data_IF_485177334303
#
_entry.id   IF_485177334303
#
_cell.length_a   1.000
_cell.length_b   1.000
_cell.length_c   1.000
_cell.angle_alpha   90.00
_cell.angle_beta   90.00
_cell.angle_gamma   90.00
#
_symmetry.space_group_name_H-M   'P 1'
#
loop_
_entity.id
_entity.type
_entity.pdbx_description
1 polymer ?
#
# COMPACT_ATOMS: atom_id res chain seq x y z
N UNK A 1 24.52 15.01 -6.63
CA UNK A 1 23.42 14.20 -6.32
C UNK A 1 22.25 15.48 -6.60
N UNK A 2 21.67 15.15 -8.18
CA UNK A 2 20.87 15.66 -8.28
C UNK A 2 19.97 14.85 -9.46
N UNK A 3 18.74 14.00 -8.21
CA UNK A 3 17.81 13.67 -8.89
C UNK A 3 16.66 14.69 -9.91
N UNK A 4 16.66 15.05 -11.15
CA UNK A 4 16.13 15.41 -11.80
C UNK A 4 14.21 15.89 -11.24
N UNK A 5 13.77 17.09 -10.62
CA UNK A 5 12.60 17.13 -9.83
C UNK A 5 11.31 16.98 -10.43
N UNK A 6 11.43 16.25 -11.63
CA UNK A 6 10.48 15.43 -12.23
C UNK A 6 10.17 14.05 -11.36
N UNK A 7 11.65 12.88 -11.47
CA UNK A 7 11.11 11.63 -10.36
C UNK A 7 10.69 12.28 -9.22
N UNK A 8 10.58 13.19 -8.59
CA UNK A 8 10.15 13.56 -7.43
C UNK A 8 8.52 13.75 -7.49
N UNK A 9 8.41 14.40 -8.31
CA UNK A 9 6.61 14.61 -8.46
C UNK A 9 6.07 13.54 -8.42
N UNK A 10 6.61 12.25 -9.82
CA UNK A 10 6.07 11.02 -9.89
C UNK A 10 6.26 10.18 -8.33
N UNK A 11 7.20 10.30 -7.53
CA UNK A 11 7.01 9.34 -6.69
C UNK A 11 6.01 10.09 -5.46
N UNK A 12 5.78 11.31 -5.39
CA UNK A 12 4.74 12.20 -4.32
C UNK A 12 3.34 11.38 -4.75
N UNK A 13 2.85 11.40 -6.06
CA UNK A 13 2.02 11.06 -6.80
C UNK A 13 1.54 9.43 -6.19
N UNK A 14 2.60 8.60 -6.18
CA UNK A 14 1.98 7.54 -6.15
C UNK A 14 2.87 7.12 -4.39
N UNK A 15 2.69 8.03 -3.71
CA UNK A 15 3.09 8.05 -2.13
C UNK A 15 1.90 6.81 -1.95
N UNK A 16 0.90 7.24 -1.95
CA UNK A 16 -0.43 6.74 -0.87
C UNK A 16 -0.57 5.14 -1.54
N UNK A 17 -0.26 5.37 -2.98
CA UNK A 17 -0.73 3.70 -3.22
C UNK A 17 0.51 2.65 -2.81
N UNK A 18 1.88 3.39 -2.78
CA UNK A 18 2.79 2.59 -2.01
C UNK A 18 2.74 2.35 -0.62
N UNK A 19 2.06 3.25 0.29
CA UNK A 19 1.59 3.24 1.71
C UNK A 19 0.88 2.30 1.95
N UNK A 20 -0.10 2.24 0.66
CA UNK A 20 -1.31 1.30 0.95
C UNK A 20 -1.13 -0.31 0.34
N UNK A 21 0.19 -0.27 0.14
CA UNK A 21 0.47 -1.95 -1.03
C UNK A 21 -0.43 -2.25 -2.30
N UNK A 22 -0.93 -1.31 -2.90
CA UNK A 22 -1.74 -1.40 -3.54
C UNK A 22 -0.92 -0.97 -5.11
N UNK A 23 0.77 -0.71 -5.17
CA UNK A 23 1.68 -1.03 -6.37
C UNK A 23 1.83 -2.35 -7.18
N UNK A 24 2.09 -2.44 -8.76
CA UNK A 24 2.56 -3.28 -8.92
C UNK A 24 3.97 -3.56 -8.47
N UNK A 25 4.74 -4.53 -8.31
CA UNK A 25 5.87 -4.68 -7.42
C UNK A 25 7.17 -4.27 -8.79
N UNK A 26 7.06 -4.09 -9.97
CA UNK A 26 8.04 -3.04 -10.45
C UNK A 26 8.23 -1.45 -10.03
N UNK A 27 7.14 -0.95 -9.87
CA UNK A 27 6.96 -0.03 -9.33
C UNK A 27 7.10 0.30 -7.78
N UNK A 28 7.66 -0.22 -6.78
CA UNK A 28 7.33 -0.75 -5.62
C UNK A 28 8.72 0.02 -5.40
N UNK A 29 9.47 -1.05 -6.24
CA UNK A 29 11.16 -1.20 -5.89
C UNK A 29 11.79 0.43 -6.43
N UNK A 30 11.21 1.21 -7.45
CA UNK A 30 11.58 2.23 -8.30
C UNK A 30 11.37 3.11 -7.18
N UNK A 31 9.89 3.58 -6.05
CA UNK A 31 10.04 4.16 -5.13
C UNK A 31 10.87 4.38 -3.72
N UNK A 32 11.20 2.83 -3.39
CA UNK A 32 12.07 2.77 -2.55
C UNK A 32 13.40 2.45 -2.54
N UNK A 33 13.82 2.60 -3.75
CA UNK A 33 15.57 3.26 -4.20
C UNK A 33 15.29 4.84 -3.94
N UNK A 34 14.18 5.36 -4.54
CA UNK A 34 14.03 7.28 -4.39
C UNK A 34 14.28 7.44 -3.21
N UNK A 35 12.86 7.12 -2.56
CA UNK A 35 13.07 7.57 -0.95
C UNK A 35 14.38 7.17 -0.37
N UNK A 36 15.48 6.02 -0.44
CA UNK A 36 17.20 5.97 0.03
C UNK A 36 17.54 7.06 -0.61
N UNK A 37 17.67 7.54 -1.61
CA UNK A 37 18.13 8.40 -1.84
C UNK A 37 17.65 10.09 -1.54
N UNK A 38 16.90 10.49 -1.58
CA UNK A 38 16.04 11.51 -1.73
C UNK A 38 15.66 11.58 -0.03
N UNK A 39 16.09 12.78 0.80
CA UNK A 39 15.89 13.07 2.05
C UNK A 39 14.64 13.71 2.27
N UNK A 40 14.54 14.56 0.84
CA UNK A 40 12.75 15.41 1.35
C UNK A 40 11.74 14.52 0.38
N UNK A 41 11.84 13.93 0.06
CA UNK A 41 10.47 12.52 -0.54
C UNK A 41 10.44 11.60 0.58
N UNK A 42 11.68 11.23 1.76
CA UNK A 42 11.91 10.87 2.71
C UNK A 42 10.56 11.18 3.84
N UNK A 43 10.86 12.53 4.12
CA UNK A 43 10.89 13.31 5.13
C UNK A 43 8.99 13.60 4.82
N UNK A 44 8.80 13.49 3.39
CA UNK A 44 7.24 13.51 3.14
C UNK A 44 6.76 12.08 3.41
N UNK A 45 7.01 11.29 3.07
CA UNK A 45 6.92 9.78 3.58
C UNK A 45 6.65 9.53 4.85
N UNK A 46 7.75 9.96 5.79
CA UNK A 46 7.28 9.77 7.04
C UNK A 46 6.14 10.13 7.42
N UNK A 47 6.27 11.69 7.49
CA UNK A 47 4.81 12.48 7.72
C UNK A 47 3.94 11.64 7.23
N UNK A 48 3.15 11.14 5.94
CA UNK A 48 2.19 10.82 5.48
C UNK A 48 1.69 9.50 6.17
N UNK A 49 2.69 8.94 6.58
CA UNK A 49 2.78 7.44 7.54
C UNK A 49 2.44 7.57 9.03
N UNK A 50 2.61 8.56 9.11
CA UNK A 50 2.26 9.25 10.64
C UNK A 50 0.86 9.79 10.72
N UNK A 51 0.51 10.60 9.77
CA UNK A 51 -0.85 10.81 9.40
C UNK A 51 -1.87 9.69 9.60
N UNK A 52 -1.79 8.69 8.92
CA UNK A 52 -2.38 7.86 8.44
C UNK A 52 -1.71 6.79 10.22
N UNK A 53 -0.86 6.89 10.49
CA UNK A 53 -0.96 5.71 11.87
C UNK A 53 -2.25 6.39 13.02
N UNK A 54 -2.09 7.76 12.72
CA UNK A 54 -2.64 8.86 13.78
C UNK A 54 -4.35 8.25 13.40
N UNK A 55 -5.05 8.05 12.32
CA UNK A 55 -6.29 8.49 11.81
C UNK A 55 -6.24 6.78 12.00
N UNK A 56 -6.09 5.63 12.09
CA UNK A 56 -5.98 4.29 12.18
C UNK A 56 -6.02 3.90 13.78
N UNK A 57 -5.43 5.00 14.28
CA UNK A 57 -5.54 4.85 15.90
C UNK A 57 -6.68 5.18 16.36
N UNK A 58 -7.41 6.41 15.64
CA UNK A 58 -8.63 7.05 16.33
C UNK A 58 -9.75 6.10 15.53
N UNK A 59 -9.82 6.16 14.57
CA UNK A 59 -10.89 5.19 13.58
C UNK A 59 -10.74 3.33 13.37
N UNK A 60 -10.66 2.94 15.10
CA UNK A 60 -10.60 1.75 14.88
C UNK A 60 -11.82 0.84 15.05
N UNK A 61 -12.73 0.09 13.87
CA UNK A 61 -13.93 -0.42 14.31
C UNK A 61 -13.48 -1.94 14.28
N UNK A 62 -14.45 -2.94 14.87
CA UNK A 62 -13.96 -4.19 14.89
C UNK A 62 -15.14 -4.75 14.38
N UNK A 63 -14.34 -5.33 13.43
CA UNK A 63 -15.06 -6.41 11.91
C UNK A 63 -15.97 -6.91 12.60
N UNK A 64 -17.53 -7.57 12.71
CA UNK A 64 -18.30 -8.70 13.38
C UNK A 64 -17.68 -9.61 13.15
N UNK A 65 -17.52 -10.54 13.90
CA UNK A 65 -17.20 -12.05 13.97
C UNK A 65 -17.80 -12.73 12.85
N UNK A 66 -18.87 -12.86 12.48
CA UNK A 66 -19.48 -13.63 11.38
C UNK A 66 -19.24 -12.99 10.32
N UNK A 67 -18.44 -11.96 10.21
CA UNK A 67 -17.64 -11.82 9.03
C UNK A 67 -16.72 -12.36 8.87
N UNK A 68 -15.63 -12.49 10.09
CA UNK A 68 -14.71 -13.44 9.98
C UNK A 68 -14.25 -14.48 9.52
N UNK A 69 -15.46 -15.19 10.21
CA UNK A 69 -16.15 -16.37 10.26
C UNK A 69 -16.47 -16.78 8.29
N UNK A 70 -17.05 -16.20 7.64
CA UNK A 70 -17.50 -15.70 6.22
C UNK A 70 -16.32 -15.83 5.17
N UNK A 71 -15.46 -14.69 5.50
CA UNK A 71 -13.67 -14.42 5.14
C UNK A 71 -13.36 -15.87 4.90
N UNK A 72 -13.14 -16.24 6.41
CA UNK A 72 -11.83 -17.80 6.06
C UNK A 72 -12.63 -18.73 5.74
N UNK A 73 -13.97 -18.84 5.58
CA UNK A 73 -14.63 -20.03 4.73
C UNK A 73 -14.47 -19.49 3.45
N UNK A 74 -14.71 -18.20 2.73
CA UNK A 74 -14.19 -17.87 1.30
C UNK A 74 -12.86 -18.62 1.03
N UNK A 75 -12.17 -17.74 1.85
CA UNK A 75 -10.38 -18.27 1.45
C UNK A 75 -10.09 -19.79 1.02
N UNK A 76 -11.21 -20.17 2.24
CA UNK A 76 -10.70 -21.74 2.43
C UNK A 76 -12.01 -22.87 1.23
N UNK A 77 -12.71 -22.18 0.26
CA UNK A 77 -13.42 -22.83 -0.71
C UNK A 77 -12.52 -22.89 -1.76
N UNK A 78 -12.44 -24.53 -2.00
CA UNK A 78 -12.07 -24.80 -3.87
C UNK A 78 -13.04 -24.30 -4.38
N UNK A 79 -12.92 -23.53 -5.53
CA UNK A 79 -13.39 -23.69 -6.37
C UNK A 79 -12.85 -24.56 -7.11
N UNK A 80 -13.60 -25.74 -7.78
CA UNK A 80 -14.21 -26.31 -8.85
C UNK A 80 -14.39 -25.95 -9.80
N UNK A 81 -13.72 -25.55 -11.22
CA UNK A 81 -13.89 -24.71 -12.15
C UNK A 81 -14.03 -26.03 -13.53
N UNK A 82 -15.21 -26.30 -14.23
CA UNK A 82 -15.71 -27.26 -14.69
C UNK A 82 -15.44 -26.67 -15.96
N UNK A 83 -14.40 -26.62 -16.91
CA UNK A 83 -14.50 -26.63 -18.24
C UNK A 83 -14.86 -27.07 -19.28
N UNK A 84 -15.89 -27.31 -20.21
CA UNK A 84 -16.34 -28.20 -20.85
C UNK A 84 -15.29 -27.85 -22.11
N UNK A 85 -15.15 -28.53 -22.34
CA UNK A 85 -14.50 -29.11 -23.49
C UNK A 85 -15.23 -28.61 -25.29
#
# INVERSE_FOLDING_TARGET
MTHPDWECSAVIDQMFFFLDSELVDADRDEIERHLADCGPCLAKYDLERTVKSLVQRSCCETAPDGLRDRVLLSIRQVQVRISED
#
